data_IF_477637695638
#
_entry.id   IF_477637695638
#
_cell.length_a   1.000
_cell.length_b   1.000
_cell.length_c   1.000
_cell.angle_alpha   90.00
_cell.angle_beta   90.00
_cell.angle_gamma   90.00
#
_symmetry.space_group_name_H-M   'P 1'
#
loop_
_entity.id
_entity.type
_entity.pdbx_description
1 polymer ?
#
# COMPACT_ATOMS: atom_id res chain seq x y z
N UNK A 1 -0.34 -7.04 8.57
CA UNK A 1 -1.74 -6.20 7.53
C UNK A 1 -2.51 -6.48 6.73
N UNK A 2 -3.56 -6.53 6.67
CA UNK A 2 -4.11 -6.55 5.13
C UNK A 2 -4.56 -5.28 4.44
N UNK A 3 -4.61 -5.16 3.68
CA UNK A 3 -4.96 -3.29 3.03
C UNK A 3 -5.36 -3.97 1.41
N UNK A 4 -6.86 -3.83 1.40
CA UNK A 4 -7.82 -4.88 0.49
C UNK A 4 -8.64 -3.34 -0.18
N UNK A 5 -8.46 -3.23 -1.93
CA UNK A 5 -8.76 -2.65 -2.86
C UNK A 5 -10.42 -2.78 -2.78
N UNK A 6 -11.43 -1.41 -2.49
CA UNK A 6 -12.60 -1.72 -3.03
C UNK A 6 -12.91 -2.02 -3.89
N UNK A 7 -14.05 -2.92 -4.06
CA UNK A 7 -14.62 -3.39 -4.96
C UNK A 7 -14.92 -2.20 -6.86
N UNK A 8 -15.61 -1.70 -5.98
CA UNK A 8 -15.70 -0.01 -7.24
C UNK A 8 -14.83 0.39 -8.37
N UNK A 9 -13.42 0.01 -7.74
CA UNK A 9 -11.65 0.00 -8.00
C UNK A 9 -11.26 -0.98 -8.78
N UNK A 10 -11.85 -2.19 -8.60
CA UNK A 10 -11.67 -3.25 -9.21
C UNK A 10 -11.57 -3.29 -11.15
N UNK A 11 -12.36 -2.98 -11.61
CA UNK A 11 -12.20 -2.56 -12.93
C UNK A 11 -11.11 -1.90 -13.74
N UNK A 12 -10.79 -0.71 -12.63
CA UNK A 12 -9.57 -0.03 -13.42
C UNK A 12 -8.18 -0.74 -12.78
N UNK A 13 -7.71 -1.83 -12.27
CA UNK A 13 -6.87 -2.33 -12.02
C UNK A 13 -6.81 -3.39 -13.02
N UNK A 14 -8.24 -3.78 -13.29
CA UNK A 14 -8.46 -5.05 -14.63
C UNK A 14 -8.15 -4.64 -15.68
N UNK A 15 -8.28 -3.40 -16.21
CA UNK A 15 -8.04 -2.62 -17.29
C UNK A 15 -6.25 -2.35 -17.10
N UNK A 16 -6.10 -2.32 -16.29
CA UNK A 16 -4.58 -1.00 -16.46
C UNK A 16 -3.58 -2.10 -15.53
N UNK A 17 -2.76 -3.17 -15.39
CA UNK A 17 -2.72 -4.60 -14.35
C UNK A 17 -1.64 -3.57 -14.24
N UNK A 18 -0.43 -2.86 -14.72
CA UNK A 18 0.81 -1.98 -14.58
C UNK A 18 0.61 -1.06 -13.72
N UNK A 19 -0.39 -0.48 -12.99
CA UNK A 19 -0.69 0.15 -12.27
C UNK A 19 -0.88 -0.79 -11.07
N UNK A 20 -0.91 -1.92 -10.76
CA UNK A 20 -0.63 -2.82 -9.75
C UNK A 20 0.68 -3.07 -9.48
N UNK A 21 1.66 -3.27 -9.68
CA UNK A 21 2.97 -3.02 -9.72
C UNK A 21 3.48 -1.49 -8.93
N UNK A 22 2.77 -0.58 -9.48
CA UNK A 22 3.15 0.79 -8.77
C UNK A 22 1.95 0.72 -7.51
N UNK A 23 1.35 0.09 -7.10
CA UNK A 23 0.24 0.39 -6.36
C UNK A 23 0.83 -0.18 -4.49
N UNK A 24 2.49 -0.88 -4.47
CA UNK A 24 2.73 -1.11 -3.56
C UNK A 24 3.38 -0.24 -2.71
N UNK A 25 4.06 0.99 -3.42
CA UNK A 25 4.49 2.15 -2.97
C UNK A 25 3.14 3.06 -1.92
N UNK A 26 2.03 3.19 -2.19
CA UNK A 26 0.98 3.25 -1.79
C UNK A 26 0.82 2.90 -0.61
N UNK A 27 0.89 1.11 -0.51
CA UNK A 27 1.05 0.23 0.89
C UNK A 27 1.77 -0.08 1.83
N UNK A 28 2.98 0.76 1.09
CA UNK A 28 4.31 0.63 2.13
C UNK A 28 4.56 2.45 2.68
N UNK A 29 3.74 3.51 2.11
CA UNK A 29 4.07 4.74 2.35
C UNK A 29 3.97 5.36 3.69
N UNK A 30 2.73 5.05 4.33
CA UNK A 30 2.29 5.30 5.86
C UNK A 30 3.92 5.01 6.58
N UNK A 31 3.96 3.32 6.83
CA UNK A 31 4.93 2.90 7.47
C UNK A 31 6.16 3.77 7.47
N UNK A 32 6.74 4.05 6.01
CA UNK A 32 7.53 4.16 6.23
C UNK A 32 7.98 6.35 6.24
N UNK A 33 7.03 6.91 6.10
CA UNK A 33 6.90 8.10 6.59
C UNK A 33 6.45 8.40 7.98
N UNK A 34 6.18 7.15 8.51
CA UNK A 34 6.03 6.94 10.25
C UNK A 34 7.22 6.85 10.68
N UNK A 35 8.06 6.06 10.51
CA UNK A 35 9.47 5.39 10.58
C UNK A 35 9.97 6.54 10.53
N UNK A 36 10.31 7.76 9.56
CA UNK A 36 11.46 8.09 8.72
C UNK A 36 11.26 9.71 9.95
N UNK A 37 9.98 9.89 10.63
CA UNK A 37 9.76 10.88 10.96
C UNK A 37 10.10 10.86 12.87
N UNK A 38 9.82 9.07 13.23
CA UNK A 38 11.13 8.94 14.14
C UNK A 38 12.15 8.68 14.26
N UNK A 39 12.81 8.78 12.95
CA UNK A 39 14.33 8.31 12.93
C UNK A 39 14.32 7.02 12.88
N UNK A 40 13.81 6.18 12.76
CA UNK A 40 13.74 4.48 13.24
C UNK A 40 13.45 3.84 11.86
N UNK A 41 14.92 3.25 11.42
CA UNK A 41 14.86 2.69 10.25
C UNK A 41 14.27 0.93 10.45
N UNK A 42 13.18 0.73 9.69
CA UNK A 42 12.42 -0.66 10.11
C UNK A 42 12.17 -1.74 9.23
N UNK A 43 11.84 -2.63 9.76
CA UNK A 43 11.88 -4.06 8.56
C UNK A 43 10.43 -3.93 8.30
N UNK A 44 10.47 -4.24 6.86
CA UNK A 44 8.68 -4.13 6.23
C UNK A 44 9.08 -4.99 4.87
N UNK A 45 7.99 -6.18 4.66
CA UNK A 45 7.73 -6.42 3.62
C UNK A 45 6.40 -6.69 3.12
N UNK A 46 5.71 -6.59 1.84
CA UNK A 46 4.54 -6.26 1.35
C UNK A 46 4.61 -7.13 0.18
N UNK A 47 3.36 -7.80 0.17
CA UNK A 47 2.98 -9.11 -1.05
C UNK A 47 1.85 -8.30 -1.99
N UNK A 48 1.57 -8.06 -3.10
CA UNK A 48 0.43 -7.95 -3.48
C UNK A 48 -0.33 -9.18 -4.03
N UNK A 49 -0.88 -9.62 -3.71
CA UNK A 49 -2.06 -10.60 -4.24
C UNK A 49 -3.56 -10.09 -5.11
N UNK A 50 -3.79 -10.31 -6.28
CA UNK A 50 -4.80 -9.99 -7.38
C UNK A 50 -5.79 -10.76 -7.36
N UNK A 51 -6.02 -12.03 -6.79
CA UNK A 51 -7.11 -12.55 -6.54
C UNK A 51 -7.12 -13.11 -5.29
N UNK A 52 -8.90 -13.01 -5.17
CA UNK A 52 -9.22 -13.77 -3.38
C UNK A 52 -9.10 -15.25 -3.77
N UNK A 53 -9.76 -15.54 -2.45
CA UNK A 53 -9.59 -17.31 -2.48
C UNK A 53 -10.57 -17.77 -3.61
N UNK A 54 -11.69 -17.05 -3.93
CA UNK A 54 -12.99 -17.64 -4.40
C UNK A 54 -12.45 -17.45 -6.20
N UNK A 55 -10.62 -17.60 -6.46
CA UNK A 55 -10.55 -16.73 -7.54
C UNK A 55 -11.38 -15.57 -8.56
N UNK A 56 -12.37 -14.57 -7.46
CA UNK A 56 -12.96 -13.24 -7.82
C UNK A 56 -11.53 -12.32 -8.05
N UNK A 57 -11.90 -11.24 -8.86
CA UNK A 57 -10.72 -10.18 -8.42
C UNK A 57 -10.35 -9.65 -6.97
N UNK A 58 -9.48 -9.32 -6.67
CA UNK A 58 -9.78 -8.56 -5.33
C UNK A 58 -8.11 -8.57 -4.99
N UNK A 59 -7.68 -7.43 -5.28
CA UNK A 59 -6.40 -6.55 -5.25
C UNK A 59 -6.13 -6.40 -3.72
N UNK A 60 -5.22 -7.23 -3.31
CA UNK A 60 -4.96 -6.65 -1.48
C UNK A 60 -3.42 -6.73 -1.49
N UNK A 61 -3.09 -6.10 -0.21
CA UNK A 61 -1.52 -6.15 -0.24
C UNK A 61 -1.82 -6.85 1.24
N UNK A 62 -0.72 -7.94 1.23
CA UNK A 62 -0.11 -8.41 2.89
C UNK A 62 0.49 -7.81 3.40
N UNK A 63 0.68 -6.86 4.35
CA UNK A 63 1.96 -6.60 5.04
C UNK A 63 2.60 -6.98 6.12
N UNK A 64 3.80 -7.37 6.41
CA UNK A 64 4.49 -7.85 7.33
C UNK A 64 5.55 -6.15 7.94
N UNK A 65 5.62 -5.64 9.19
CA UNK A 65 6.35 -4.89 10.09
C UNK A 65 6.68 -4.93 10.93
N UNK A 66 8.04 -4.94 10.82
CA UNK A 66 8.58 -4.46 12.20
C UNK A 66 8.20 -3.91 13.38
N UNK A 67 7.94 -4.36 14.85
CA UNK A 67 7.24 -3.23 15.87
C UNK A 67 8.43 -2.18 16.30
N UNK A 68 9.62 -1.99 15.47
CA UNK A 68 11.09 -1.62 15.94
C UNK A 68 11.61 -1.62 14.51
N UNK A 69 12.93 -0.75 15.19
CA UNK A 69 13.98 -0.84 13.97
C UNK A 69 15.52 -0.25 14.71
N UNK A 70 16.62 0.10 13.71
CA UNK A 70 17.47 1.10 14.20
C UNK A 70 17.35 2.22 14.29
N UNK A 71 17.12 2.83 15.32
CA UNK A 71 17.40 4.25 15.61
C UNK A 71 18.94 4.68 14.93
N UNK A 72 18.38 5.93 13.97
CA UNK A 72 19.32 6.34 13.09
C UNK A 72 20.73 7.10 13.67
N UNK A 73 20.24 7.74 15.01
CA UNK A 73 21.22 8.43 15.69
C UNK A 73 22.00 7.45 17.19
N UNK A 74 21.20 6.98 17.36
CA UNK A 74 21.33 5.78 18.84
C UNK A 74 21.89 4.73 17.95
N UNK A 75 22.11 4.08 17.33
CA UNK A 75 22.49 2.87 16.47
C UNK A 75 21.80 2.22 17.43
N UNK A 76 20.71 2.12 18.65
CA UNK A 76 19.79 1.19 19.26
C UNK A 76 18.67 0.89 18.68
N UNK A 77 18.04 -0.49 19.08
CA UNK A 77 16.57 -0.38 19.16
C UNK A 77 15.93 0.42 19.75
N UNK A 78 15.05 1.28 18.67
CA UNK A 78 13.72 2.04 19.41
C UNK A 78 12.04 1.60 18.23
N UNK A 79 11.50 1.84 19.61
CA UNK A 79 10.11 1.01 19.75
C UNK A 79 9.46 1.66 18.71
N UNK A 80 8.46 1.24 17.46
CA UNK A 80 7.11 1.92 17.07
C UNK A 80 6.13 1.19 16.72
N UNK A 81 4.82 2.29 17.08
CA UNK A 81 3.42 1.34 16.64
C UNK A 81 2.96 1.78 15.71
N UNK A 82 2.37 1.43 14.69
CA UNK A 82 1.34 1.45 13.78
C UNK A 82 0.14 1.35 14.26
N UNK A 83 -0.60 2.69 14.14
CA UNK A 83 -2.01 2.43 14.27
C UNK A 83 -2.89 1.96 12.85
N UNK A 84 -3.51 1.14 12.85
CA UNK A 84 -4.57 0.34 11.61
C UNK A 84 -4.93 1.55 10.90
N UNK A 85 -5.81 2.18 11.58
CA UNK A 85 -6.93 3.23 11.30
C UNK A 85 -6.07 4.32 10.72
N UNK A 86 -5.20 4.97 11.18
CA UNK A 86 -4.50 6.01 10.59
C UNK A 86 -3.90 5.41 9.16
N UNK A 87 -3.17 4.18 9.24
CA UNK A 87 -2.88 3.44 8.38
C UNK A 87 -3.35 3.34 7.01
N UNK A 88 -4.43 2.68 7.15
CA UNK A 88 -5.76 2.99 5.98
C UNK A 88 -5.83 3.61 5.69
N UNK A 89 -6.48 4.83 5.95
CA UNK A 89 -7.01 6.34 5.81
C UNK A 89 -5.72 7.22 5.02
N UNK A 90 -4.17 6.67 5.46
CA UNK A 90 -3.54 7.16 4.52
C UNK A 90 -3.28 6.43 3.53
N UNK A 91 -2.97 5.09 3.58
CA UNK A 91 -2.94 4.32 2.30
C UNK A 91 -3.89 4.55 1.34
N UNK A 92 -5.62 5.08 1.64
CA UNK A 92 -6.69 5.33 0.86
C UNK A 92 -6.29 6.67 0.07
N UNK A 93 -5.99 7.57 1.25
CA UNK A 93 -5.31 9.03 0.47
C UNK A 93 -4.29 8.95 -1.04
N UNK A 94 -3.25 7.94 -0.25
CA UNK A 94 -2.01 7.64 -1.45
C UNK A 94 -3.05 6.87 -2.61
N UNK A 95 -3.55 6.16 -2.75
CA UNK A 95 -4.28 5.54 -4.09
C UNK A 95 -5.23 6.58 -4.40
N UNK A 96 -6.29 7.22 -3.98
CA UNK A 96 -6.42 8.50 -4.79
C UNK A 96 -5.93 9.54 -5.34
N UNK A 97 -4.94 9.75 -4.67
CA UNK A 97 -3.81 10.70 -5.40
C UNK A 97 -2.78 9.95 -6.48
N UNK A 98 -2.46 8.58 -6.51
CA UNK A 98 -1.82 8.18 -7.37
C UNK A 98 -2.72 7.66 -8.77
N UNK A 99 -4.26 7.55 -8.29
CA UNK A 99 -4.85 7.36 -9.63
C UNK A 99 -5.14 8.77 -10.30
N UNK A 100 -5.45 10.06 -9.37
CA UNK A 100 -5.36 11.35 -9.95
C UNK A 100 -4.06 11.34 -10.97
N UNK A 101 -3.01 10.86 -10.73
CA UNK A 101 -1.37 11.15 -11.23
C UNK A 101 -1.39 10.38 -12.37
N UNK A 102 -2.03 9.57 -13.11
CA UNK A 102 -2.39 8.34 -13.94
C UNK A 102 -3.31 8.77 -14.49
N UNK A 103 -4.53 9.55 -14.08
CA UNK A 103 -5.60 9.70 -14.67
C UNK A 103 -5.69 9.99 -16.22
N UNK A 104 -5.20 10.83 -16.55
CA UNK A 104 -4.52 10.51 -18.36
C UNK A 104 -4.08 9.18 -18.79
N UNK A 105 -3.50 8.67 -18.35
CA UNK A 105 -2.86 7.30 -18.56
C UNK A 105 -3.94 5.97 -18.84
N UNK A 106 -5.03 6.06 -17.91
CA UNK A 106 -6.25 4.79 -18.01
C UNK A 106 -6.52 4.65 -19.12
N UNK A 107 -6.50 3.12 -19.20
CA UNK A 107 -7.20 2.86 -20.42
C UNK A 107 -8.81 2.60 -19.22
N UNK A 108 -9.79 3.52 -20.35
CA UNK A 108 -11.48 3.18 -19.48
C UNK A 108 -12.31 2.99 -20.58
N UNK A 109 -11.75 2.38 -22.01
CA UNK A 109 -12.45 1.24 -22.88
C UNK A 109 -12.44 0.21 -22.30
N UNK A 110 -14.11 -0.19 -22.01
CA UNK A 110 -14.11 -1.66 -21.59
C UNK A 110 -14.02 -2.49 -23.11
N UNK A 111 -13.41 -3.30 -23.24
CA UNK A 111 -13.72 -4.69 -24.00
C UNK A 111 -15.26 -4.84 -24.06
N UNK A 112 -15.56 -4.82 -25.58
CA UNK A 112 -17.33 -4.86 -25.46
C UNK A 112 -16.97 -6.48 -25.92
#
# INVERSE_FOLDING_TARGET
MTLTMPDKLWPIFRLNPWLINLLYRCAVSAFLSFAKKRGIEIGLFCVVHTFGRQLNWNVHFHLSVTRGGVNLKTKRWGNIYFNAAMVEQHWKQQVVSFLRDHYNALNTKHDN
#
